data_IF_265424208138
#
_entry.id   IF_265424208138
#
_cell.length_a   1.000
_cell.length_b   1.000
_cell.length_c   1.000
_cell.angle_alpha   90.00
_cell.angle_beta   90.00
_cell.angle_gamma   90.00
#
_symmetry.space_group_name_H-M   'P 1'
#
loop_
_entity.id
_entity.type
_entity.pdbx_description
1 polymer ?
#
# COMPACT_ATOMS: atom_id res chain seq x y z
N UNK A 1 -14.56 -12.12 -8.78
CA UNK A 1 -13.74 -12.82 -8.54
C UNK A 1 -12.67 -11.44 -6.98
N UNK A 2 -12.17 -12.17 -6.91
CA UNK A 2 -10.95 -11.32 -5.47
C UNK A 2 -9.80 -11.19 -5.63
N UNK A 3 -9.13 -9.98 -5.67
CA UNK A 3 -8.04 -9.26 -5.79
C UNK A 3 -7.15 -9.53 -4.49
N UNK A 4 -6.14 -9.85 -4.58
CA UNK A 4 -5.17 -10.38 -3.24
C UNK A 4 -4.53 -8.36 -3.10
N UNK A 5 -4.78 -7.92 -1.96
CA UNK A 5 -3.67 -6.61 -1.97
C UNK A 5 -2.89 -7.77 -0.72
N UNK A 6 -1.64 -6.97 -0.86
CA UNK A 6 -1.32 -7.25 0.08
C UNK A 6 -0.07 -6.27 0.89
N UNK A 7 0.30 -6.03 1.98
CA UNK A 7 0.27 -4.50 2.99
C UNK A 7 1.34 -5.53 3.40
N UNK A 8 2.84 -5.00 3.23
CA UNK A 8 3.90 -5.55 4.07
C UNK A 8 3.87 -5.16 5.59
N UNK A 9 4.76 -5.92 6.24
CA UNK A 9 4.64 -5.65 7.60
C UNK A 9 6.05 -4.37 7.65
N UNK A 10 5.17 -2.71 9.28
CA UNK A 10 6.18 -1.99 9.62
C UNK A 10 7.35 -2.93 10.40
N UNK A 11 8.60 -2.70 10.46
CA UNK A 11 9.64 -2.93 10.77
C UNK A 11 10.35 -1.36 11.42
N UNK A 12 10.29 -1.82 12.93
CA UNK A 12 11.25 -0.37 13.56
C UNK A 12 12.24 -0.98 14.12
N UNK A 13 13.44 -0.24 14.43
CA UNK A 13 14.66 -0.53 15.33
C UNK A 13 14.81 0.16 16.59
N UNK A 14 14.72 -0.73 17.23
CA UNK A 14 14.71 0.11 19.02
C UNK A 14 16.31 0.04 19.14
N UNK A 15 16.78 0.73 19.96
CA UNK A 15 17.59 1.09 20.47
C UNK A 15 17.28 1.14 21.93
N UNK A 16 18.02 0.33 23.07
CA UNK A 16 18.17 0.72 24.16
C UNK A 16 19.44 0.79 25.06
N UNK A 17 19.68 2.23 25.74
CA UNK A 17 21.02 1.83 26.60
C UNK A 17 20.75 1.93 27.57
N UNK A 18 21.60 0.84 28.35
CA UNK A 18 21.43 0.71 29.67
C UNK A 18 23.04 0.91 30.19
N UNK A 19 22.80 1.10 31.38
CA UNK A 19 24.18 1.56 32.28
C UNK A 19 24.56 -0.25 32.73
N UNK A 20 25.87 -0.76 31.91
CA UNK A 20 26.42 -1.81 32.69
C UNK A 20 26.93 -1.65 33.65
N UNK A 21 27.85 -1.03 34.13
CA UNK A 21 28.81 -1.03 35.18
C UNK A 21 28.86 0.79 35.64
N UNK A 22 28.29 1.24 36.48
CA UNK A 22 28.70 2.83 37.35
C UNK A 22 30.27 3.25 37.57
N UNK A 23 30.46 4.40 36.99
CA UNK A 23 31.92 5.07 37.30
C UNK A 23 31.98 4.80 38.92
N UNK A 24 33.58 4.47 38.78
CA UNK A 24 33.87 4.06 40.39
C UNK A 24 35.10 4.93 41.07
N UNK A 25 35.16 5.80 41.85
CA UNK A 25 36.09 6.25 41.95
C UNK A 25 37.17 6.19 43.71
N UNK A 26 38.14 6.81 44.09
CA UNK A 26 38.79 6.17 44.80
C UNK A 26 38.23 7.18 46.62
N UNK A 27 38.80 7.21 47.59
CA UNK A 27 38.58 8.04 48.77
C UNK A 27 38.96 9.04 48.37
N UNK A 28 39.86 9.50 47.46
CA UNK A 28 40.55 10.76 47.22
C UNK A 28 39.82 11.76 45.97
N UNK A 29 38.25 11.02 46.04
CA UNK A 29 37.81 11.71 44.79
C UNK A 29 37.78 11.14 43.17
N UNK A 30 39.31 10.72 43.48
CA UNK A 30 40.30 10.13 41.95
C UNK A 30 39.41 9.29 41.25
N UNK A 31 38.87 9.25 39.88
CA UNK A 31 38.13 8.41 39.04
C UNK A 31 38.98 7.28 38.99
N UNK A 32 38.37 5.60 39.25
CA UNK A 32 39.24 4.87 39.40
C UNK A 32 38.78 3.83 37.76
N UNK A 33 37.73 4.23 37.72
CA UNK A 33 36.84 3.58 36.76
C UNK A 33 35.81 4.02 35.97
N UNK A 34 35.73 4.86 34.89
CA UNK A 34 34.44 5.33 33.88
C UNK A 34 33.40 4.53 34.09
N UNK A 35 31.94 4.82 33.62
CA UNK A 35 30.60 3.93 33.63
C UNK A 35 30.91 3.54 32.01
N UNK A 36 30.74 2.05 32.29
CA UNK A 36 30.55 1.34 30.66
C UNK A 36 28.37 1.21 31.01
N UNK A 37 28.27 1.31 29.38
CA UNK A 37 26.88 1.53 29.03
C UNK A 37 27.03 -0.11 27.79
N UNK A 38 26.13 -0.21 27.58
CA UNK A 38 25.67 -1.71 26.98
C UNK A 38 24.38 -0.97 26.00
N UNK A 39 24.70 -1.15 24.47
CA UNK A 39 23.27 -0.87 23.64
C UNK A 39 23.25 -2.04 23.40
N UNK A 40 21.45 -2.20 23.43
CA UNK A 40 20.72 -3.35 22.68
C UNK A 40 19.85 -2.96 21.53
N UNK A 41 20.25 -3.18 20.37
CA UNK A 41 19.46 -3.41 18.95
C UNK A 41 18.30 -4.36 19.20
N UNK A 42 17.07 -3.98 18.99
CA UNK A 42 16.03 -4.86 18.27
C UNK A 42 15.21 -4.63 17.25
N UNK A 43 15.22 -5.46 16.40
CA UNK A 43 14.51 -5.66 15.68
C UNK A 43 12.61 -5.66 16.00
N UNK A 44 11.58 -5.09 16.08
CA UNK A 44 10.31 -4.91 16.22
C UNK A 44 9.14 -4.82 15.03
N UNK A 45 7.99 -5.56 15.28
CA UNK A 45 6.95 -5.35 14.53
C UNK A 45 6.41 -4.41 15.15
N UNK A 46 6.16 -3.64 14.00
CA UNK A 46 5.80 -2.35 14.73
C UNK A 46 3.84 -2.61 14.09
N UNK A 47 3.75 -2.54 12.83
CA UNK A 47 2.71 -3.07 12.32
C UNK A 47 2.50 -4.92 11.45
N UNK A 48 2.19 -6.17 11.50
CA UNK A 48 2.41 -6.84 11.09
C UNK A 48 1.36 -7.02 10.00
N UNK A 49 2.36 -7.93 8.95
CA UNK A 49 2.05 -8.15 7.35
C UNK A 49 0.05 -8.70 7.27
N UNK A 50 -0.74 -8.07 6.26
CA UNK A 50 -1.80 -8.20 6.33
C UNK A 50 -2.28 -8.31 4.28
N UNK A 51 -3.05 -9.16 4.41
CA UNK A 51 -3.73 -9.55 3.63
C UNK A 51 -5.51 -9.50 2.96
N UNK A 52 -5.59 -8.12 2.49
CA UNK A 52 -7.17 -7.28 2.04
C UNK A 52 -7.61 -8.43 0.63
N UNK A 53 -8.54 -8.87 0.94
CA UNK A 53 -9.52 -9.43 -0.27
C UNK A 53 -10.19 -8.20 -0.82
N UNK A 54 -10.13 -8.19 -2.08
CA UNK A 54 -10.64 -6.59 -2.77
C UNK A 54 -11.82 -7.30 -4.03
N UNK A 55 -12.73 -7.19 -3.90
CA UNK A 55 -13.81 -7.36 -5.18
C UNK A 55 -13.33 -6.43 -6.38
N UNK A 56 -13.53 -7.19 -7.49
CA UNK A 56 -12.94 -7.20 -9.27
C UNK A 56 -14.23 -6.95 -9.80
N UNK A 57 -14.52 -6.50 -10.92
CA UNK A 57 -15.30 -6.75 -12.04
C UNK A 57 -15.48 -7.54 -12.15
N UNK A 58 -16.01 -8.96 -12.77
CA UNK A 58 -16.00 -10.06 -13.08
C UNK A 58 -15.60 -10.11 -14.56
N UNK A 59 -15.31 -10.96 -15.29
CA UNK A 59 -15.05 -10.85 -16.47
C UNK A 59 -15.27 -10.86 -17.51
N UNK A 60 -17.03 -11.88 -17.37
CA UNK A 60 -18.18 -11.55 -17.66
C UNK A 60 -18.74 -10.37 -17.90
N UNK A 61 -18.42 -9.27 -16.82
CA UNK A 61 -19.44 -8.34 -17.28
C UNK A 61 -18.27 -7.06 -17.74
N UNK A 62 -16.87 -7.52 -18.10
CA UNK A 62 -16.16 -6.86 -19.25
C UNK A 62 -16.25 -7.05 -20.62
N UNK A 63 -17.58 -6.56 -20.18
CA UNK A 63 -17.72 -6.56 -21.90
C UNK A 63 -17.45 -4.90 -22.95
N UNK A 64 -17.30 -5.42 -24.43
CA UNK A 64 -16.72 -4.24 -25.15
C UNK A 64 -17.43 -2.84 -24.88
N UNK A 65 -19.31 -2.87 -24.63
CA UNK A 65 -19.96 -1.41 -24.38
C UNK A 65 -19.41 -1.18 -22.67
N UNK A 66 -19.18 -2.07 -21.82
CA UNK A 66 -18.68 -1.62 -20.61
C UNK A 66 -17.26 -1.03 -20.70
N UNK A 67 -16.31 -1.66 -21.18
CA UNK A 67 -15.17 -1.24 -21.90
C UNK A 67 -15.33 0.59 -22.27
N UNK A 68 -15.91 0.26 -23.11
CA UNK A 68 -16.34 1.52 -23.51
C UNK A 68 -16.92 3.24 -22.96
N UNK A 69 -17.63 2.59 -22.21
CA UNK A 69 -18.18 3.41 -20.93
C UNK A 69 -17.23 3.67 -20.02
N UNK A 70 -15.93 2.72 -19.35
CA UNK A 70 -14.57 2.53 -18.69
C UNK A 70 -13.74 3.20 -19.40
N UNK A 71 -13.44 3.22 -20.62
CA UNK A 71 -12.66 4.32 -21.43
C UNK A 71 -13.37 5.90 -21.13
N UNK A 72 -14.52 6.34 -21.32
CA UNK A 72 -15.02 7.69 -21.61
C UNK A 72 -15.18 8.26 -19.94
N UNK A 73 -15.42 7.21 -18.98
CA UNK A 73 -15.10 8.18 -17.74
C UNK A 73 -13.36 8.05 -17.16
N UNK A 74 -12.77 7.53 -18.01
CA UNK A 74 -11.57 7.64 -17.57
C UNK A 74 -11.02 9.16 -18.49
N UNK A 75 -11.61 9.23 -19.84
CA UNK A 75 -11.34 10.51 -20.43
C UNK A 75 -11.84 11.97 -19.89
N UNK A 76 -13.20 11.76 -19.37
CA UNK A 76 -13.79 12.59 -18.47
C UNK A 76 -13.01 12.95 -16.81
N UNK A 77 -11.78 12.07 -16.64
CA UNK A 77 -11.13 12.00 -15.66
C UNK A 77 -9.83 12.21 -15.87
N UNK A 78 -9.37 12.89 -17.32
CA UNK A 78 -8.68 13.44 -17.57
C UNK A 78 -7.18 12.66 -17.74
N UNK A 79 -7.37 10.71 -17.58
CA UNK A 79 -6.73 10.02 -17.13
C UNK A 79 -6.55 9.00 -18.52
N UNK A 80 -7.40 9.15 -19.55
CA UNK A 80 -7.59 8.68 -20.82
C UNK A 80 -7.21 8.99 -21.86
N UNK A 81 -6.11 9.10 -22.68
CA UNK A 81 -6.16 10.59 -23.89
C UNK A 81 -5.70 9.79 -25.02
N UNK A 82 -5.67 8.53 -24.80
CA UNK A 82 -6.25 7.73 -26.41
C UNK A 82 -7.36 7.51 -26.82
N UNK A 83 -7.88 6.86 -28.07
CA UNK A 83 -9.07 6.74 -28.72
C UNK A 83 -9.54 5.63 -28.35
N UNK A 84 -11.07 5.56 -27.64
CA UNK A 84 -12.11 4.54 -27.41
C UNK A 84 -12.40 3.31 -28.42
N UNK A 85 -11.81 2.32 -27.83
CA UNK A 85 -11.56 1.49 -28.67
C UNK A 85 -12.96 0.03 -28.16
N UNK A 86 -13.57 0.21 -26.93
CA UNK A 86 -13.77 -0.79 -26.76
C UNK A 86 -13.22 -1.63 -26.21
N UNK A 87 -12.04 -1.88 -25.79
CA UNK A 87 -11.21 -3.09 -25.66
C UNK A 87 -10.15 -3.03 -24.75
N UNK A 88 -9.64 -4.26 -24.29
CA UNK A 88 -8.95 -3.80 -22.51
C UNK A 88 -7.34 -3.95 -23.36
N UNK A 89 -6.86 -2.71 -24.04
CA UNK A 89 -5.93 -2.49 -23.89
C UNK A 89 -4.49 -2.49 -23.44
N UNK A 90 -3.85 -1.93 -23.78
CA UNK A 90 -2.71 -1.31 -22.59
C UNK A 90 -2.69 0.20 -21.97
N UNK A 91 -3.43 0.91 -22.85
CA UNK A 91 -3.92 1.97 -22.81
C UNK A 91 -5.05 2.29 -21.77
N UNK A 92 -5.78 1.19 -21.77
CA UNK A 92 -6.96 1.34 -20.52
C UNK A 92 -6.60 1.13 -19.78
N UNK A 93 -5.58 -0.68 -19.53
CA UNK A 93 -4.62 -1.07 -18.33
C UNK A 93 -4.35 0.21 -17.51
N UNK A 94 -3.47 0.95 -18.31
CA UNK A 94 -2.82 1.55 -17.53
C UNK A 94 -3.84 2.98 -17.18
N UNK A 95 -5.02 3.36 -17.69
CA UNK A 95 -5.59 4.70 -16.50
C UNK A 95 -6.10 3.33 -15.21
N UNK A 96 -7.05 2.15 -15.91
CA UNK A 96 -6.96 1.53 -14.62
C UNK A 96 -5.96 1.54 -13.49
N UNK A 97 -4.76 0.98 -14.16
CA UNK A 97 -3.97 1.17 -12.32
C UNK A 97 -3.21 2.70 -11.71
N UNK A 98 -3.24 3.56 -12.94
CA UNK A 98 -3.25 4.85 -12.47
C UNK A 98 -4.42 5.75 -11.49
N UNK A 99 -5.34 5.66 -11.55
CA UNK A 99 -7.05 5.83 -11.27
C UNK A 99 -6.77 4.89 -9.72
N UNK A 100 -6.63 3.34 -9.70
CA UNK A 100 -6.44 2.57 -8.38
C UNK A 100 -5.21 3.11 -7.40
N UNK A 101 -3.93 3.27 -8.10
CA UNK A 101 -3.15 3.57 -7.27
C UNK A 101 -2.97 4.60 -6.39
N UNK A 102 -4.13 5.97 -6.84
CA UNK A 102 -4.59 6.95 -5.86
C UNK A 102 -5.13 6.36 -5.13
N UNK A 103 -6.09 5.67 -5.17
CA UNK A 103 -7.13 4.57 -4.21
C UNK A 103 -6.18 3.78 -2.93
N UNK A 104 -4.79 3.71 -3.31
CA UNK A 104 -3.99 2.97 -2.69
C UNK A 104 -4.20 1.20 -3.08
N UNK A 105 -4.67 0.57 -4.33
CA UNK A 105 -4.93 -0.60 -5.10
C UNK A 105 -3.85 -0.42 -6.16
N UNK A 106 -2.61 -1.15 -6.38
CA UNK A 106 -1.47 -1.01 -7.68
C UNK A 106 -1.63 -2.08 -8.59
N UNK A 107 -3.08 -2.08 -9.17
CA UNK A 107 -3.75 -3.13 -9.88
C UNK A 107 -4.33 -2.43 -11.24
N UNK A 108 -3.74 -3.10 -12.15
CA UNK A 108 -4.31 -3.28 -13.77
C UNK A 108 -5.67 -3.85 -13.94
N UNK A 109 -6.78 -4.56 -12.96
CA UNK A 109 -7.63 -5.25 -12.90
C UNK A 109 -8.25 -4.15 -12.27
N UNK A 110 -9.89 -3.97 -12.86
CA UNK A 110 -10.80 -2.73 -12.20
C UNK A 110 -11.08 -3.49 -11.02
N UNK A 111 -11.24 -2.91 -10.16
CA UNK A 111 -12.20 -3.23 -8.79
C UNK A 111 -13.83 -2.52 -9.13
N UNK A 112 -14.51 -3.42 -7.60
CA UNK A 112 -16.12 -2.80 -8.33
C UNK A 112 -16.23 -1.55 -7.83
N UNK A 113 -15.88 -1.34 -6.51
CA UNK A 113 -15.41 0.28 -5.83
C UNK A 113 -15.01 1.22 -6.91
N UNK A 114 -14.17 1.07 -7.88
CA UNK A 114 -13.91 1.68 -8.70
C UNK A 114 -14.89 2.13 -9.98
N UNK A 115 -15.14 1.09 -9.98
CA UNK A 115 -16.51 0.86 -11.26
C UNK A 115 -17.46 1.92 -10.81
N UNK A 116 -17.90 1.73 -9.12
CA UNK A 116 -18.57 2.29 -8.33
C UNK A 116 -18.51 3.63 -8.46
N UNK A 117 -17.44 4.11 -8.35
CA UNK A 117 -17.02 5.39 -8.54
C UNK A 117 -17.40 6.21 -9.90
N UNK A 118 -16.65 5.54 -10.84
CA UNK A 118 -17.13 5.83 -11.91
C UNK A 118 -18.75 5.73 -12.47
N UNK A 119 -19.74 5.48 -11.78
CA UNK A 119 -20.84 5.33 -12.12
C UNK A 119 -21.68 3.70 -12.57
N UNK A 120 -20.32 3.06 -13.06
CA UNK A 120 -20.53 2.12 -13.90
C UNK A 120 -21.20 0.62 -13.69
N UNK A 121 -21.08 0.67 -12.57
CA UNK A 121 -22.14 -0.27 -11.63
C UNK A 121 -22.59 -0.09 -10.59
N UNK A 122 -23.72 -0.73 -10.12
CA UNK A 122 -24.72 -0.43 -9.23
C UNK A 122 -23.83 -0.62 -7.76
N UNK A 123 -24.32 -0.02 -7.00
CA UNK A 123 -24.34 0.37 -5.57
C UNK A 123 -25.05 -1.26 -4.96
N UNK A 124 -24.62 -2.09 -4.58
CA UNK A 124 -25.84 -3.15 -3.96
C UNK A 124 -25.43 -2.63 -2.65
N UNK A 125 -26.19 -1.95 -2.00
CA UNK A 125 -26.55 -1.45 -0.86
C UNK A 125 -26.50 -2.62 0.43
#
# INVERSE_FOLDING_TARGET
MLLRKITPAEISTLLETRLFQPKKRNTAGQLVSPAQYETTRTQIITKPRSVTKIDTVCPEDMTPEFITSLQRAFQACELFSSTITGSMDMSTRRAILNFQTFRGVSSATDTKAAAQELGLVVIDQ
#
